data_IF_834617615833
#
_entry.id   IF_834617615833
#
_cell.length_a   1.000
_cell.length_b   1.000
_cell.length_c   1.000
_cell.angle_alpha   90.00
_cell.angle_beta   90.00
_cell.angle_gamma   90.00
#
_symmetry.space_group_name_H-M   'P 1'
#
loop_
_entity.id
_entity.type
_entity.pdbx_description
1 polymer ?
#
# COMPACT_ATOMS: atom_id res chain seq x y z
N UNK A 1 -1.06 18.14 2.96
CA UNK A 1 -2.21 17.50 2.57
C UNK A 1 -3.01 17.53 4.24
N UNK A 2 -4.50 18.28 3.83
CA UNK A 2 -5.30 18.62 4.91
C UNK A 2 -6.35 17.18 5.01
N UNK A 3 -6.68 16.92 6.13
CA UNK A 3 -8.08 15.85 6.51
C UNK A 3 -8.98 16.68 6.08
N UNK A 4 -9.82 15.70 5.86
CA UNK A 4 -11.18 15.87 5.54
C UNK A 4 -11.70 16.46 6.54
N UNK A 5 -12.48 17.97 6.81
CA UNK A 5 -13.19 18.57 8.28
C UNK A 5 -12.40 19.65 8.68
N UNK A 6 -10.71 19.55 8.54
CA UNK A 6 -9.59 20.53 8.60
C UNK A 6 -8.90 20.12 9.72
N UNK A 7 -8.63 18.61 9.95
CA UNK A 7 -7.52 17.84 10.43
C UNK A 7 -6.06 17.50 9.69
N UNK A 8 -5.67 17.04 10.00
CA UNK A 8 -4.18 16.76 9.84
C UNK A 8 -3.94 14.72 9.48
N UNK A 9 -3.36 14.81 8.74
CA UNK A 9 -2.65 13.54 8.32
C UNK A 9 -1.73 12.74 9.07
N UNK A 10 -1.72 11.87 9.83
CA UNK A 10 -0.65 11.32 10.33
C UNK A 10 -0.23 9.71 10.34
N UNK A 11 0.77 9.88 9.81
CA UNK A 11 1.55 8.40 9.40
C UNK A 11 2.27 7.95 10.41
N UNK A 12 2.00 6.47 11.13
CA UNK A 12 2.45 5.76 11.61
C UNK A 12 2.84 4.39 11.19
N UNK A 13 4.24 3.93 11.71
CA UNK A 13 4.24 2.47 11.53
C UNK A 13 3.26 1.39 12.25
N UNK A 14 3.23 0.55 11.38
CA UNK A 14 1.93 -0.64 12.79
C UNK A 14 2.64 -0.87 14.07
N UNK A 15 3.47 -0.94 13.93
CA UNK A 15 4.21 -1.03 15.47
C UNK A 15 4.16 -0.16 16.30
N UNK A 16 3.79 1.34 16.03
CA UNK A 16 3.74 2.76 17.19
C UNK A 16 2.79 2.64 17.20
N UNK A 17 1.42 1.85 16.57
CA UNK A 17 -0.22 2.45 16.58
C UNK A 17 -0.66 2.25 17.79
N UNK A 18 -0.84 1.21 18.82
CA UNK A 18 -1.08 1.07 19.65
C UNK A 18 -0.69 2.25 20.68
N UNK A 19 0.47 2.76 20.97
CA UNK A 19 1.36 3.97 21.67
C UNK A 19 0.75 5.26 20.74
N UNK A 20 0.01 5.47 19.79
CA UNK A 20 -0.53 6.65 19.43
C UNK A 20 -1.70 6.34 19.71
N UNK A 21 -2.52 5.20 19.93
CA UNK A 21 -3.67 4.87 20.47
C UNK A 21 -3.95 5.40 21.91
N UNK A 22 -3.05 5.07 22.72
CA UNK A 22 -3.08 5.16 24.28
C UNK A 22 -2.66 6.96 24.32
N UNK A 23 -2.03 7.18 23.43
CA UNK A 23 -1.67 8.68 23.22
C UNK A 23 -2.79 9.78 22.83
N UNK A 24 -3.67 9.70 21.95
CA UNK A 24 -4.54 9.84 21.70
C UNK A 24 -6.11 10.11 22.96
N UNK A 25 -6.34 8.99 23.47
CA UNK A 25 -6.81 8.61 24.63
C UNK A 25 -6.30 9.72 25.89
N UNK A 26 -4.73 9.49 26.30
CA UNK A 26 -4.41 10.41 27.18
C UNK A 26 -4.30 11.98 27.30
N UNK A 27 -4.46 12.31 25.94
CA UNK A 27 -5.02 13.63 25.84
C UNK A 27 -6.15 13.97 25.50
N UNK A 28 -7.22 13.31 25.06
CA UNK A 28 -8.79 14.16 24.48
C UNK A 28 -9.58 13.24 25.46
N UNK A 29 -8.96 11.81 26.63
CA UNK A 29 -9.44 11.58 27.61
C UNK A 29 -10.80 10.29 26.95
N UNK A 30 -11.64 9.84 27.78
CA UNK A 30 -12.14 8.41 27.41
C UNK A 30 -12.56 8.76 25.56
N UNK A 31 -12.59 7.97 25.02
CA UNK A 31 -12.96 7.60 23.76
C UNK A 31 -14.21 6.44 23.58
N UNK A 32 -15.04 6.51 22.06
CA UNK A 32 -16.05 5.94 21.65
C UNK A 32 -15.45 5.13 20.77
N UNK A 33 -15.17 3.98 20.38
CA UNK A 33 -14.97 3.53 19.55
C UNK A 33 -15.83 2.83 18.13
N UNK A 34 -16.03 3.05 17.12
CA UNK A 34 -17.12 2.38 16.16
C UNK A 34 -15.77 2.00 15.05
N UNK A 35 -16.16 0.79 14.15
CA UNK A 35 -15.40 -0.03 13.66
C UNK A 35 -16.87 -0.40 12.27
N UNK A 36 -15.97 -0.42 11.32
CA UNK A 36 -16.94 -1.00 10.01
C UNK A 36 -15.29 -2.08 9.63
N UNK A 37 -15.54 -2.77 8.18
CA UNK A 37 -14.35 -3.39 8.01
C UNK A 37 -13.64 -2.97 7.13
N UNK A 38 -13.56 -1.26 6.38
CA UNK A 38 -12.85 -0.58 6.08
C UNK A 38 -12.60 0.68 6.65
N UNK A 39 -12.60 1.12 7.86
CA UNK A 39 -12.80 2.34 8.60
C UNK A 39 -12.94 2.16 10.18
N UNK A 40 -12.10 2.87 11.46
CA UNK A 40 -12.33 3.15 12.59
C UNK A 40 -12.08 3.96 12.59
N UNK A 41 -13.27 4.89 14.09
CA UNK A 41 -13.49 5.83 14.21
C UNK A 41 -13.41 5.98 15.70
N UNK A 42 -12.74 7.00 16.39
CA UNK A 42 -12.10 7.31 17.98
C UNK A 42 -13.12 8.66 18.15
N UNK A 43 -14.11 8.81 18.45
CA UNK A 43 -14.52 9.94 19.43
C UNK A 43 -14.80 10.09 20.73
N UNK A 44 -13.50 11.11 21.03
CA UNK A 44 -13.36 11.28 22.41
C UNK A 44 -14.32 12.71 23.11
N UNK A 45 -14.41 12.84 24.55
CA UNK A 45 -15.13 13.25 25.30
C UNK A 45 -15.22 14.57 24.65
N UNK A 46 -14.01 15.61 24.71
CA UNK A 46 -13.38 16.51 24.49
C UNK A 46 -13.72 16.98 22.67
N UNK A 47 -14.33 16.06 21.83
CA UNK A 47 -14.88 16.17 20.69
C UNK A 47 -13.65 16.01 19.43
N UNK A 48 -13.04 15.62 20.29
CA UNK A 48 -11.76 15.37 19.55
C UNK A 48 -11.77 13.62 18.21
N UNK A 49 -11.79 13.53 17.29
CA UNK A 49 -12.15 12.66 16.45
C UNK A 49 -10.70 12.03 15.59
N UNK A 50 -10.51 10.85 15.73
CA UNK A 50 -9.37 10.09 14.96
C UNK A 50 -10.30 9.15 13.95
N UNK A 51 -10.22 9.29 12.17
CA UNK A 51 -10.58 8.40 11.28
C UNK A 51 -9.03 7.78 10.82
N UNK A 52 -9.41 5.89 10.96
CA UNK A 52 -8.36 5.19 11.03
C UNK A 52 -8.50 4.59 9.52
N UNK A 53 -8.00 4.55 8.33
CA UNK A 53 -8.67 3.85 7.19
C UNK A 53 -8.11 2.33 7.55
N UNK A 54 -8.43 0.99 7.36
CA UNK A 54 -8.14 -0.07 7.85
C UNK A 54 -7.00 -0.86 6.72
N UNK A 55 -5.93 -0.84 6.53
CA UNK A 55 -5.09 -1.53 5.41
C UNK A 55 -5.84 -2.94 4.96
N UNK A 56 -5.66 -3.03 3.43
CA UNK A 56 -6.27 -4.71 3.40
C UNK A 56 -7.66 -5.25 4.20
N UNK A 57 -8.20 -4.44 4.09
CA UNK A 57 -9.94 -4.51 4.68
C UNK A 57 -10.08 -5.82 4.22
N UNK A 58 -11.08 -6.49 4.83
CA UNK A 58 -12.13 -6.53 5.49
C UNK A 58 -11.26 -6.76 7.07
N UNK A 59 -11.35 -5.79 8.11
CA UNK A 59 -11.04 -5.42 9.66
C UNK A 59 -12.03 -6.88 10.04
N UNK A 60 -11.03 -7.81 10.34
CA UNK A 60 -12.13 -9.22 11.09
C UNK A 60 -11.68 -9.55 13.11
N UNK A 61 -10.20 -8.68 13.22
CA UNK A 61 -10.34 -8.76 14.57
C UNK A 61 -9.88 -7.47 15.06
N UNK A 62 -9.11 -7.16 16.32
CA UNK A 62 -8.64 -6.00 16.45
C UNK A 62 -7.57 -4.80 15.59
N UNK A 63 -7.97 -3.64 15.67
CA UNK A 63 -7.25 -3.11 14.69
C UNK A 63 -5.75 -3.23 14.71
N UNK A 64 -5.27 -3.29 16.10
CA UNK A 64 -3.83 -3.24 16.13
C UNK A 64 -3.12 -4.83 15.38
N UNK A 65 -3.86 -5.59 15.99
CA UNK A 65 -3.88 -7.46 15.50
C UNK A 65 -3.45 -7.15 13.98
N UNK A 66 -4.82 -6.41 13.45
CA UNK A 66 -4.97 -6.40 12.09
C UNK A 66 -4.06 -5.86 11.17
N UNK A 67 -2.99 -4.37 11.47
CA UNK A 67 -1.71 -3.93 11.29
C UNK A 67 -0.63 -4.45 11.22
N UNK A 68 -0.49 -5.23 12.56
CA UNK A 68 0.74 -6.68 12.99
C UNK A 68 0.96 -7.82 12.07
N UNK A 69 -0.16 -7.80 11.77
CA UNK A 69 -0.76 -9.64 11.23
C UNK A 69 0.47 -9.25 9.36
N UNK A 70 1.32 -10.37 9.38
CA UNK A 70 2.11 -10.62 8.43
C UNK A 70 1.34 -10.74 7.30
N UNK A 71 1.47 -10.44 6.01
CA UNK A 71 1.24 -11.28 5.20
C UNK A 71 1.55 -11.70 3.62
N UNK A 72 1.06 -12.35 3.02
CA UNK A 72 1.81 -12.48 1.54
C UNK A 72 1.24 -12.24 0.96
N UNK A 73 2.29 -11.42 -0.19
CA UNK A 73 2.34 -10.06 -0.60
C UNK A 73 2.89 -10.31 -2.14
N UNK A 74 2.19 -10.45 -3.43
CA UNK A 74 2.97 -10.52 -4.46
C UNK A 74 3.49 -9.23 -5.03
N UNK A 75 4.91 -8.85 -5.32
CA UNK A 75 5.12 -7.21 -6.01
C UNK A 75 5.39 -7.99 -7.63
N UNK A 76 5.02 -7.00 -8.24
CA UNK A 76 5.42 -6.94 -9.57
C UNK A 76 5.85 -5.87 -9.97
N UNK A 77 7.32 -5.68 -10.48
CA UNK A 77 8.11 -4.45 -10.73
C UNK A 77 8.25 -4.73 -12.62
N UNK A 78 7.41 -3.26 -13.46
CA UNK A 78 7.88 -3.45 -14.79
C UNK A 78 8.22 -2.09 -15.44
N UNK A 79 8.85 -2.87 -16.15
CA UNK A 79 10.17 -1.91 -16.99
C UNK A 79 9.94 -1.85 -18.66
N UNK A 80 10.41 -0.95 -19.51
CA UNK A 80 10.44 -1.21 -20.74
C UNK A 80 12.04 -2.32 -20.94
N UNK A 81 11.55 -3.34 -21.37
CA UNK A 81 12.80 -4.23 -21.22
C UNK A 81 13.32 -5.00 -20.14
N UNK A 82 12.54 -5.30 -19.17
CA UNK A 82 12.47 -5.99 -18.08
C UNK A 82 11.33 -5.94 -17.10
N UNK A 83 11.20 -7.07 -16.47
CA UNK A 83 9.87 -7.21 -15.58
C UNK A 83 10.93 -7.95 -14.23
N UNK A 84 10.36 -7.84 -12.97
CA UNK A 84 10.85 -8.41 -11.66
C UNK A 84 9.33 -8.76 -11.27
N UNK A 85 9.21 -10.11 -10.43
CA UNK A 85 7.88 -10.42 -9.81
C UNK A 85 8.81 -11.58 -8.33
N UNK A 86 8.03 -11.07 -7.69
CA UNK A 86 8.17 -11.65 -6.21
C UNK A 86 7.40 -11.71 -5.39
N UNK A 87 7.38 -13.38 -4.38
CA UNK A 87 6.03 -13.34 -3.52
C UNK A 87 6.86 -12.82 -1.45
N UNK A 88 6.35 -12.16 -1.30
CA UNK A 88 6.75 -12.00 -0.17
C UNK A 88 6.26 -12.35 1.10
N UNK A 89 6.51 -12.98 2.66
CA UNK A 89 6.10 -13.26 3.69
C UNK A 89 6.36 -12.61 4.40
N UNK A 90 5.25 -11.38 4.39
CA UNK A 90 6.04 -10.47 6.01
C UNK A 90 7.05 -9.58 4.97
N UNK A 91 8.39 -9.53 5.84
CA UNK A 91 9.51 -8.94 5.19
C UNK A 91 10.49 -9.96 4.41
N UNK A 92 10.47 -10.88 4.04
CA UNK A 92 10.75 -12.06 3.93
C UNK A 92 10.23 -12.00 2.13
N UNK A 93 11.48 -12.11 0.95
CA UNK A 93 11.39 -12.94 -0.16
C UNK A 93 11.58 -13.93 0.20
N UNK A 94 10.41 -14.92 -0.55
CA UNK A 94 10.19 -16.40 -0.29
C UNK A 94 10.20 -16.92 -1.73
N UNK A 95 9.69 -16.41 -3.09
CA UNK A 95 9.91 -16.91 -4.66
C UNK A 95 10.21 -15.28 -5.33
N UNK A 96 10.60 -15.59 -6.48
CA UNK A 96 10.83 -14.55 -7.17
C UNK A 96 10.97 -14.72 -8.85
N UNK A 97 10.79 -14.33 -9.67
CA UNK A 97 11.45 -14.50 -11.24
C UNK A 97 11.34 -13.21 -11.57
N UNK A 98 12.66 -12.74 -12.23
CA UNK A 98 13.36 -11.89 -13.17
C UNK A 98 13.26 -12.18 -14.37
N UNK A 99 12.94 -11.22 -15.32
CA UNK A 99 13.10 -11.74 -16.88
C UNK A 99 13.12 -10.03 -17.64
N UNK A 100 14.19 -10.11 -18.10
CA UNK A 100 14.69 -9.47 -19.81
C UNK A 100 13.84 -9.37 -20.92
N UNK A 101 13.24 -9.17 -21.55
CA UNK A 101 12.92 -9.55 -22.89
C UNK A 101 13.00 -8.59 -23.11
N UNK A 102 13.96 -8.62 -24.50
CA UNK A 102 15.05 -8.40 -25.71
C UNK A 102 13.62 -6.90 -26.19
N UNK A 103 13.92 -6.42 -25.90
CA UNK A 103 12.59 -4.75 -26.12
C UNK A 103 13.74 -3.72 -27.84
N UNK A 104 13.32 -4.14 -29.36
CA UNK A 104 13.82 -3.24 -29.92
C UNK A 104 13.41 -1.95 -29.93
N UNK A 105 14.15 -0.68 -29.79
CA UNK A 105 13.84 0.34 -29.54
C UNK A 105 13.34 1.21 -31.04
N UNK A 106 12.76 2.00 -30.91
CA UNK A 106 12.57 3.06 -32.27
C UNK A 106 13.90 3.29 -32.22
N UNK A 107 14.75 3.48 -33.88
CA UNK A 107 15.86 4.13 -34.20
C UNK A 107 15.30 5.12 -35.37
N UNK A 108 15.55 6.35 -35.49
CA UNK A 108 14.90 7.61 -36.30
C UNK A 108 15.32 7.34 -37.79
N UNK A 109 16.32 6.32 -37.69
CA UNK A 109 17.02 6.23 -39.38
C UNK A 109 16.57 4.24 -39.84
N UNK A 110 15.87 4.26 -41.56
CA UNK A 110 16.60 3.04 -41.81
C UNK A 110 15.01 2.20 -42.37
N UNK A 111 15.05 2.21 -43.72
CA UNK A 111 14.60 1.41 -44.65
C UNK A 111 13.66 0.36 -44.29
N UNK A 112 13.19 -0.83 -45.09
CA UNK A 112 12.55 -2.09 -45.35
C UNK A 112 12.64 -2.95 -44.26
N UNK A 113 13.87 -2.58 -42.84
CA UNK A 113 13.61 -3.21 -42.06
C UNK A 113 13.09 -3.31 -40.62
N UNK A 114 11.84 -1.84 -41.05
CA UNK A 114 10.95 -1.35 -39.84
C UNK A 114 9.95 -1.99 -39.75
N UNK A 115 9.68 -2.11 -40.89
CA UNK A 115 8.16 -2.86 -40.56
C UNK A 115 8.31 -3.83 -40.32
N UNK A 116 9.21 -5.01 -40.25
CA UNK A 116 9.33 -6.31 -39.73
C UNK A 116 9.37 -6.11 -37.98
N UNK A 117 10.20 -5.01 -37.46
CA UNK A 117 10.07 -4.82 -35.77
C UNK A 117 8.90 -4.27 -35.55
N UNK A 118 8.51 -3.25 -36.48
CA UNK A 118 6.69 -2.80 -36.01
C UNK A 118 6.05 -3.86 -35.45
N UNK A 119 5.93 -5.13 -36.13
CA UNK A 119 4.57 -6.53 -36.04
C UNK A 119 5.49 -7.07 -34.75
N UNK A 120 6.41 -6.78 -34.36
CA UNK A 120 6.87 -7.33 -32.85
C UNK A 120 6.71 -6.47 -31.51
N UNK A 121 5.70 -5.43 -31.78
CA UNK A 121 5.51 -4.67 -30.53
C UNK A 121 4.50 -3.94 -30.04
N UNK A 122 3.48 -5.14 -31.22
CA UNK A 122 1.81 -5.27 -30.52
C UNK A 122 1.41 -6.46 -29.99
N UNK A 123 2.34 -7.01 -29.72
CA UNK A 123 2.31 -8.46 -28.50
C UNK A 123 2.51 -8.01 -27.38
#
# INVERSE_FOLDING_TARGET
>A
MQAAGGGRWVTTPPGRLQRWLDGFVARHGPVTRTATADQVRLLAEDGAVAEIEVPYAPLVDGLVEHVLRDRMVGVLLVRLGGCACGVFDGPRLVDSKVTTPQVHGRIPAGGQSQQRFARRRVG
#
